data_IF_752155316805
#
_entry.id   IF_752155316805
#
_cell.length_a   1.000
_cell.length_b   1.000
_cell.length_c   1.000
_cell.angle_alpha   90.00
_cell.angle_beta   90.00
_cell.angle_gamma   90.00
#
_symmetry.space_group_name_H-M   'P 1'
#
loop_
_entity.id
_entity.type
_entity.pdbx_description
1 polymer ?
#
# COMPACT_ATOMS: atom_id res chain seq x y z
N UNK A 1 -29.19 16.93 -1.41
CA UNK A 1 -28.23 16.03 -2.35
C UNK A 1 -27.10 16.73 -3.48
N UNK A 2 -27.87 17.74 -4.36
CA UNK A 2 -27.33 18.11 -5.04
C UNK A 2 -26.57 19.47 -5.08
N UNK A 3 -26.48 19.91 -3.82
CA UNK A 3 -25.17 20.75 -2.91
C UNK A 3 -24.65 20.57 -2.37
N UNK A 4 -24.60 18.81 -1.89
CA UNK A 4 -23.38 18.27 -1.49
C UNK A 4 -22.82 17.78 -2.38
N UNK A 5 -23.17 17.50 -3.42
CA UNK A 5 -22.32 16.91 -5.06
C UNK A 5 -21.17 17.80 -5.54
N UNK A 6 -21.91 18.90 -5.56
CA UNK A 6 -21.06 19.94 -6.32
C UNK A 6 -20.24 20.60 -5.28
N UNK A 7 -20.81 20.44 -3.65
CA UNK A 7 -18.98 20.38 -2.74
C UNK A 7 -18.34 19.25 -3.34
N UNK A 8 -18.36 18.28 -3.35
CA UNK A 8 -17.44 17.40 -3.13
C UNK A 8 -17.18 17.20 -5.06
N UNK A 9 -17.46 17.83 -5.96
CA UNK A 9 -16.71 18.07 -7.32
C UNK A 9 -16.29 19.20 -7.45
N UNK A 10 -16.41 20.49 -6.70
CA UNK A 10 -15.41 21.56 -6.35
C UNK A 10 -14.67 21.28 -5.40
N UNK A 11 -14.20 20.24 -4.14
CA UNK A 11 -13.14 19.84 -3.92
C UNK A 11 -12.37 19.20 -4.64
N UNK A 12 -12.75 17.92 -5.22
CA UNK A 12 -11.97 17.49 -6.22
C UNK A 12 -10.79 18.11 -7.51
N UNK A 13 -11.96 19.60 -7.63
CA UNK A 13 -11.37 20.07 -9.04
C UNK A 13 -10.43 20.91 -8.16
N UNK A 14 -10.39 21.14 -7.04
CA UNK A 14 -9.31 22.03 -6.18
C UNK A 14 -8.37 21.48 -5.54
N UNK A 15 -8.50 20.09 -5.93
CA UNK A 15 -7.20 19.20 -5.36
C UNK A 15 -6.73 19.16 -6.76
N UNK A 16 -6.68 18.60 -7.97
CA UNK A 16 -6.09 18.66 -8.86
C UNK A 16 -5.49 19.81 -9.18
N UNK A 17 -5.72 20.86 -8.86
CA UNK A 17 -4.59 22.16 -8.82
C UNK A 17 -3.68 22.50 -8.08
N UNK A 18 -3.76 21.51 -7.05
CA UNK A 18 -3.00 21.71 -5.99
C UNK A 18 -1.45 19.91 -6.29
N UNK A 19 -2.17 19.70 -6.82
CA UNK A 19 -0.88 17.97 -6.78
C UNK A 19 0.22 18.69 -8.04
N UNK A 20 0.55 19.71 -8.18
CA UNK A 20 1.49 20.49 -8.93
C UNK A 20 2.80 20.49 -7.74
N UNK A 21 2.70 20.56 -6.17
CA UNK A 21 3.60 21.33 -5.64
C UNK A 21 4.77 20.10 -5.36
N UNK A 22 4.82 18.82 -5.09
CA UNK A 22 5.28 18.16 -4.61
C UNK A 22 5.70 16.56 -5.80
N UNK A 23 5.91 17.24 -6.92
CA UNK A 23 6.40 16.12 -8.30
C UNK A 23 7.80 15.09 -8.04
N UNK A 24 8.29 13.93 -8.09
CA UNK A 24 8.86 13.28 -7.53
C UNK A 24 9.94 13.83 -8.69
N UNK A 25 11.44 13.74 -8.54
CA UNK A 25 12.29 14.20 -9.50
C UNK A 25 12.60 12.96 -10.67
N UNK A 26 12.07 11.71 -10.62
CA UNK A 26 11.59 10.94 -11.73
C UNK A 26 10.00 10.93 -12.13
N UNK A 27 9.06 12.09 -12.01
CA UNK A 27 7.72 12.10 -11.92
C UNK A 27 7.82 11.36 -13.71
N UNK A 28 8.62 12.10 -14.56
CA UNK A 28 8.71 11.58 -16.40
C UNK A 28 8.84 10.30 -16.50
N UNK A 29 9.16 9.12 -15.68
CA UNK A 29 9.36 7.69 -15.86
C UNK A 29 8.29 7.22 -15.47
N UNK A 30 6.96 8.02 -14.26
CA UNK A 30 5.88 7.08 -14.31
C UNK A 30 4.98 7.04 -15.65
N UNK A 31 4.78 6.31 -15.93
CA UNK A 31 3.49 5.84 -17.09
C UNK A 31 2.69 6.81 -16.79
N UNK A 32 1.95 7.14 -17.64
CA UNK A 32 0.59 8.25 -18.26
C UNK A 32 -0.53 7.73 -17.78
N UNK A 33 -0.76 6.17 -17.92
CA UNK A 33 -2.02 4.98 -16.97
C UNK A 33 -1.90 5.59 -15.65
N UNK A 34 -0.92 5.89 -14.82
CA UNK A 34 -0.19 5.61 -13.42
C UNK A 34 -0.13 7.26 -12.75
N UNK A 35 0.09 8.05 -13.62
CA UNK A 35 0.72 9.56 -12.90
C UNK A 35 -0.38 10.58 -12.45
N UNK A 36 -1.40 10.43 -12.41
CA UNK A 36 -2.88 10.71 -11.62
C UNK A 36 -3.37 10.23 -10.60
N UNK A 37 -3.17 8.90 -9.89
CA UNK A 37 -2.52 8.01 -9.21
C UNK A 37 -1.73 8.23 -8.10
N UNK A 38 -0.22 8.55 -8.79
CA UNK A 38 0.85 8.52 -7.91
C UNK A 38 0.16 9.86 -7.82
N UNK A 39 0.21 10.48 -8.17
CA UNK A 39 0.20 12.25 -7.64
C UNK A 39 -1.12 12.42 -6.52
N UNK A 40 -2.17 11.88 -6.99
CA UNK A 40 -3.16 11.60 -5.65
C UNK A 40 -3.04 11.15 -4.12
N UNK A 41 -2.37 10.23 -4.38
CA UNK A 41 -1.90 9.40 -3.27
C UNK A 41 -0.67 9.89 -2.97
N UNK A 42 0.35 10.82 -3.30
CA UNK A 42 1.38 11.61 -3.11
C UNK A 42 0.98 13.01 -2.43
N UNK A 43 -0.28 13.41 -2.81
CA UNK A 43 -0.90 14.76 -2.50
C UNK A 43 -1.48 13.97 -1.25
N UNK A 44 -2.15 12.91 -1.05
CA UNK A 44 -2.97 12.45 0.36
C UNK A 44 -1.70 12.02 1.51
N UNK A 45 -1.00 12.11 0.77
CA UNK A 45 0.49 11.76 1.56
C UNK A 45 0.96 10.49 2.73
N UNK A 46 -0.16 9.53 1.52
CA UNK A 46 0.39 8.04 1.37
C UNK A 46 1.50 7.54 1.03
N UNK A 47 1.73 8.03 -0.42
CA UNK A 47 3.15 7.94 -0.83
C UNK A 47 4.47 9.55 -0.69
N UNK A 48 5.50 8.67 -0.05
CA UNK A 48 6.09 9.72 0.05
C UNK A 48 7.31 9.98 -0.67
N UNK A 49 7.61 8.59 -1.36
CA UNK A 49 9.06 8.26 -1.98
C UNK A 49 10.53 7.86 -1.23
N UNK A 50 11.04 8.02 -2.08
CA UNK A 50 12.32 8.04 -1.27
C UNK A 50 13.73 9.30 -0.93
N UNK A 51 14.52 9.31 -0.16
CA UNK A 51 15.04 10.22 0.14
C UNK A 51 15.81 11.29 -0.29
N UNK A 52 15.86 11.16 -1.63
CA UNK A 52 16.14 11.18 -2.75
C UNK A 52 15.29 11.88 -3.80
N UNK A 53 14.21 11.62 -3.26
CA UNK A 53 12.86 12.67 -4.08
C UNK A 53 12.34 11.48 -5.19
N UNK A 54 12.95 10.74 -5.16
CA UNK A 54 12.23 9.92 -5.93
C UNK A 54 11.40 8.82 -6.09
N UNK A 55 10.52 8.70 -6.77
CA UNK A 55 9.47 7.41 -6.48
C UNK A 55 10.15 6.16 -6.96
N UNK A 56 10.81 6.07 -8.21
CA UNK A 56 11.35 4.73 -8.60
C UNK A 56 10.23 3.54 -9.38
N UNK A 57 9.50 3.67 -10.50
CA UNK A 57 8.26 3.43 -10.51
C UNK A 57 8.19 2.14 -11.49
N UNK A 58 9.97 2.00 -11.81
CA UNK A 58 10.20 0.39 -12.28
C UNK A 58 10.97 -0.01 -10.90
N UNK A 59 10.96 -0.12 -9.84
CA UNK A 59 11.71 -0.68 -8.65
C UNK A 59 11.08 -1.68 -8.15
N UNK A 60 11.97 -2.42 -7.57
CA UNK A 60 10.44 -3.84 -6.88
C UNK A 60 10.49 -3.47 -5.80
N UNK A 61 9.49 -3.21 -5.17
CA UNK A 61 8.25 -2.23 -3.77
C UNK A 61 8.80 -3.59 -2.68
N UNK A 62 9.39 -3.53 -1.65
CA UNK A 62 9.60 -4.18 -0.67
C UNK A 62 8.43 -4.45 0.06
N UNK A 63 8.40 -5.48 1.32
CA UNK A 63 7.44 -5.78 1.97
C UNK A 63 7.59 -4.81 3.31
N UNK A 64 8.49 -4.16 3.69
CA UNK A 64 8.41 -3.19 4.38
C UNK A 64 7.24 -1.80 3.83
N UNK A 65 7.57 -1.37 2.95
CA UNK A 65 7.84 -0.33 1.84
C UNK A 65 5.97 -0.39 1.47
N UNK A 66 5.14 -1.65 1.38
CA UNK A 66 3.70 -1.64 1.09
C UNK A 66 3.34 -1.53 2.28
N UNK A 67 4.12 -2.72 3.88
CA UNK A 67 3.42 -2.19 4.85
C UNK A 67 3.01 -0.64 5.26
N UNK A 68 4.29 0.49 5.14
CA UNK A 68 4.29 1.48 5.15
C UNK A 68 3.00 2.73 4.43
N UNK A 69 2.62 1.97 3.56
CA UNK A 69 1.81 2.42 2.42
C UNK A 69 0.38 1.42 2.96
N UNK A 70 -0.22 0.65 3.16
CA UNK A 70 -1.00 0.00 4.27
C UNK A 70 -1.72 0.53 5.19
N UNK A 71 -0.48 1.03 5.93
CA UNK A 71 -0.48 1.67 7.04
C UNK A 71 -1.27 2.72 6.93
N UNK A 72 -0.73 4.07 6.32
CA UNK A 72 -0.83 5.34 6.22
C UNK A 72 -2.63 5.32 5.36
N UNK A 73 -3.09 4.02 3.95
CA UNK A 73 -4.23 3.82 3.81
C UNK A 73 -4.92 3.60 4.80
N UNK A 74 -5.05 2.73 5.77
CA UNK A 74 -5.78 2.32 6.38
C UNK A 74 -6.54 2.85 8.23
N UNK A 75 -4.87 3.90 8.61
CA UNK A 75 -5.15 4.99 9.36
C UNK A 75 -5.82 6.03 8.94
N UNK A 76 -4.89 6.74 7.81
CA UNK A 76 -4.96 8.07 7.22
C UNK A 76 -4.01 8.74 8.05
N UNK A 77 -3.09 8.48 9.04
CA UNK A 77 -2.09 8.88 9.58
C UNK A 77 -0.90 8.89 8.75
N UNK A 78 -0.87 10.11 8.41
CA UNK A 78 -0.05 10.46 7.41
C UNK A 78 1.21 11.03 8.22
N UNK A 79 1.62 11.44 9.37
CA UNK A 79 2.42 11.60 10.30
C UNK A 79 3.11 11.10 10.72
N UNK A 80 2.45 9.55 10.86
CA UNK A 80 3.37 8.68 11.01
C UNK A 80 3.24 8.04 12.77
N UNK A 81 2.16 9.37 13.42
CA UNK A 81 2.58 9.41 14.94
C UNK A 81 2.16 7.66 15.58
N UNK A 82 1.22 6.96 15.16
CA UNK A 82 0.73 5.92 15.43
C UNK A 82 1.58 4.69 15.43
N UNK A 83 2.08 4.92 14.25
CA UNK A 83 3.40 3.53 14.11
C UNK A 83 4.73 3.28 15.32
N UNK A 84 4.90 4.84 15.56
CA UNK A 84 5.86 5.06 16.71
C UNK A 84 5.68 4.14 18.05
N UNK A 85 4.37 3.73 18.13
CA UNK A 85 4.13 2.86 19.60
C UNK A 85 3.86 1.47 19.10
N UNK A 86 3.81 0.96 18.25
CA UNK A 86 4.65 -0.32 17.78
C UNK A 86 5.88 -0.59 17.67
N UNK A 87 6.93 0.68 17.67
CA UNK A 87 8.11 -0.25 17.24
C UNK A 87 8.92 -1.13 17.81
N UNK A 88 8.68 -1.27 18.94
CA UNK A 88 9.00 -2.51 20.16
C UNK A 88 7.66 -4.07 19.48
N UNK A 89 6.99 -3.79 18.96
CA UNK A 89 5.67 -4.80 18.38
C UNK A 89 6.97 -5.95 17.85
N UNK A 90 7.04 -6.99 18.36
CA UNK A 90 7.90 -7.57 17.83
C UNK A 90 7.10 -9.20 17.55
N UNK A 91 6.11 -9.08 16.39
CA UNK A 91 5.45 -10.53 15.94
C UNK A 91 5.84 -11.65 15.60
N UNK A 92 7.08 -11.15 14.60
CA UNK A 92 8.03 -11.95 13.21
C UNK A 92 9.12 -11.85 14.10
N UNK A 93 10.25 -13.25 14.03
CA UNK A 93 11.24 -13.61 14.31
C UNK A 93 12.65 -12.77 13.43
N UNK A 94 12.06 -12.15 12.18
CA UNK A 94 13.26 -11.04 11.94
C UNK A 94 13.13 -9.93 11.71
N UNK A 95 12.39 -9.04 13.06
CA UNK A 95 11.86 -8.06 12.76
C UNK A 95 13.02 -6.75 13.50
N UNK A 96 14.07 -7.65 14.19
CA UNK A 96 15.21 -6.39 14.47
C UNK A 96 16.06 -6.14 12.85
N UNK A 97 16.07 -6.60 11.68
CA UNK A 97 16.05 -6.00 10.48
C UNK A 97 15.49 -5.14 9.91
N UNK A 98 13.51 -4.88 10.40
CA UNK A 98 13.00 -4.16 9.68
C UNK A 98 13.48 -2.67 9.73
N UNK A 99 14.53 -2.07 11.02
CA UNK A 99 14.84 -0.92 10.77
C UNK A 99 13.35 -0.13 10.60
N UNK A 100 13.37 1.16 10.23
CA UNK A 100 12.67 2.27 10.43
C UNK A 100 11.13 1.63 9.88
N UNK A 101 10.89 0.19 9.49
CA UNK A 101 10.01 0.04 8.96
C UNK A 101 9.26 -0.96 9.97
N UNK A 102 9.52 -0.66 11.30
CA UNK A 102 9.32 -1.56 12.36
C UNK A 102 8.01 -1.36 12.96
N UNK A 103 7.73 0.32 13.13
CA UNK A 103 6.65 0.29 13.77
C UNK A 103 5.36 0.15 13.05
N UNK A 104 5.77 0.48 11.20
CA UNK A 104 4.65 0.07 10.41
C UNK A 104 4.26 -1.16 10.13
N UNK A 105 5.19 -2.11 10.50
CA UNK A 105 4.65 -3.61 10.35
C UNK A 105 3.71 -3.81 11.29
N UNK A 106 4.83 -3.66 12.35
CA UNK A 106 4.10 -4.01 14.09
C UNK A 106 2.12 -3.50 13.95
N UNK A 107 2.00 -2.23 13.75
CA UNK A 107 0.53 -1.54 13.79
C UNK A 107 -0.06 -2.79 12.74
N UNK A 108 0.60 -2.73 10.89
CA UNK A 108 -0.48 -3.41 10.45
C UNK A 108 -0.69 -5.12 10.88
N UNK A 109 0.51 -5.86 11.20
CA UNK A 109 0.41 -6.75 11.88
C UNK A 109 -0.23 -7.20 13.10
N UNK A 110 -0.62 -6.07 14.11
CA UNK A 110 -1.36 -6.09 15.34
C UNK A 110 -3.37 -6.14 14.84
N UNK A 111 -3.30 -5.22 13.66
CA UNK A 111 -4.38 -5.05 13.08
C UNK A 111 -4.95 -5.90 11.66
N UNK A 112 -3.99 -6.66 11.78
CA UNK A 112 -4.44 -7.97 10.89
C UNK A 112 -4.59 -7.95 9.52
N UNK A 113 -3.64 -6.58 9.28
CA UNK A 113 -3.45 -6.16 7.64
C UNK A 113 -2.51 -7.19 7.07
N UNK A 114 -1.24 -7.20 7.77
CA UNK A 114 -0.36 -8.20 6.87
C UNK A 114 0.03 -9.22 7.91
N UNK A 115 0.16 -10.47 7.50
CA UNK A 115 0.34 -11.66 7.94
C UNK A 115 2.23 -12.11 7.05
N UNK A 116 3.04 -12.45 8.27
CA UNK A 116 4.15 -13.22 8.05
C UNK A 116 4.23 -14.72 7.28
N UNK A 117 4.78 -15.23 7.46
CA UNK A 117 5.55 -16.54 6.24
C UNK A 117 5.26 -17.93 7.49
N UNK A 118 4.75 -18.83 6.97
CA UNK A 118 4.96 -20.31 7.92
C UNK A 118 6.21 -20.34 8.85
N UNK A 119 7.17 -19.76 8.77
CA UNK A 119 8.38 -20.12 9.24
C UNK A 119 8.84 -19.05 10.64
N UNK A 120 7.63 -18.21 10.68
CA UNK A 120 7.42 -16.94 11.87
C UNK A 120 8.04 -16.18 11.42
N UNK A 121 8.49 -15.47 10.36
CA UNK A 121 9.39 -14.14 9.30
C UNK A 121 8.49 -13.48 9.00
N UNK A 122 8.92 -12.35 8.99
CA UNK A 122 8.00 -11.26 7.77
C UNK A 122 8.88 -11.18 6.73
N UNK A 123 10.04 -11.13 6.25
CA UNK A 123 11.15 -10.58 5.65
C UNK A 123 11.28 -9.30 5.03
N UNK A 124 11.13 -8.40 6.15
CA UNK A 124 10.80 -6.94 5.34
C UNK A 124 11.62 -6.48 3.95
N UNK A 125 12.91 -6.56 4.26
CA UNK A 125 13.52 -6.49 2.87
C UNK A 125 13.32 -6.93 1.70
N UNK A 126 12.34 -8.13 1.63
CA UNK A 126 11.83 -8.75 0.74
C UNK A 126 11.03 -8.34 -0.16
N UNK A 127 11.35 -8.78 -1.39
CA UNK A 127 10.28 -8.29 -2.61
C UNK A 127 8.74 -8.71 -2.44
N UNK A 128 7.87 -7.75 -2.73
CA UNK A 128 6.60 -8.60 -2.46
C UNK A 128 5.97 -8.84 -4.27
N UNK A 129 4.92 -9.99 -3.79
CA UNK A 129 4.59 -10.28 -5.10
C UNK A 129 3.23 -9.60 -5.56
N UNK A 130 2.17 -9.04 -6.25
CA UNK A 130 1.54 -8.93 -7.01
C UNK A 130 0.58 -9.08 -5.95
N UNK A 131 0.16 -10.54 -5.81
CA UNK A 131 -0.68 -11.30 -4.58
C UNK A 131 -0.18 -11.09 -3.57
N UNK A 132 0.94 -10.89 -2.87
CA UNK A 132 1.07 -10.22 -1.68
C UNK A 132 0.61 -8.74 -1.22
N UNK A 133 0.74 -7.28 -2.11
CA UNK A 133 0.31 -6.88 -2.32
C UNK A 133 -0.84 -6.66 -2.31
N UNK A 134 -2.08 -7.41 -2.98
CA UNK A 134 -3.16 -7.35 -3.22
C UNK A 134 -4.22 -7.35 -1.90
N UNK A 135 -3.32 -8.65 -1.28
CA UNK A 135 -3.66 -8.97 0.23
C UNK A 135 -3.59 -8.24 1.13
N UNK A 136 -2.71 -7.24 1.49
CA UNK A 136 -2.17 -6.19 2.41
C UNK A 136 -3.45 -5.60 1.69
N UNK A 137 -3.58 -4.92 0.74
CA UNK A 137 -4.74 -3.58 0.51
C UNK A 137 -6.15 -4.18 0.52
N UNK A 138 -6.63 -5.60 0.07
CA UNK A 138 -7.85 -5.88 0.26
C UNK A 138 -8.26 -6.37 1.98
N UNK A 139 -7.09 -6.51 2.78
CA UNK A 139 -7.31 -6.28 4.03
C UNK A 139 -7.36 -4.83 4.96
N UNK A 140 -7.09 -4.22 4.05
CA UNK A 140 -7.04 -2.70 4.96
C UNK A 140 -8.38 -1.97 3.93
N UNK A 141 -9.12 -2.49 3.14
CA UNK A 141 -10.12 -2.16 2.96
C UNK A 141 -11.23 -3.07 3.34
N UNK A 142 -11.09 -3.73 4.30
CA UNK A 142 -12.27 -4.79 5.42
C UNK A 142 -12.29 -5.85 4.63
N UNK A 143 -11.67 -6.51 3.62
CA UNK A 143 -12.23 -7.94 3.30
C UNK A 143 -10.90 -9.02 3.92
N UNK A 144 -11.16 -10.24 4.25
CA UNK A 144 -10.09 -11.54 4.58
C UNK A 144 -10.87 -11.22 6.34
N UNK A 145 -11.92 -10.94 6.66
CA UNK A 145 -12.42 -11.03 7.84
C UNK A 145 -12.53 -12.42 8.40
N UNK A 146 -12.92 -13.38 7.64
CA UNK A 146 -12.71 -14.94 8.18
C UNK A 146 -11.70 -15.35 7.75
N UNK A 147 -10.41 -14.86 7.75
CA UNK A 147 -9.56 -15.48 7.13
C UNK A 147 -9.53 -16.28 5.19
N UNK A 148 -10.33 -15.77 4.64
CA UNK A 148 -10.25 -16.19 3.33
C UNK A 148 -8.82 -15.99 2.40
N UNK A 149 -8.26 -15.43 3.11
CA UNK A 149 -6.50 -15.18 2.03
C UNK A 149 -5.81 -16.14 3.01
N UNK A 150 -6.16 -17.78 3.29
CA UNK A 150 -5.52 -18.38 3.69
C UNK A 150 -5.23 -20.12 3.02
N UNK A 151 -4.43 -20.85 3.67
CA UNK A 151 -4.80 -22.27 2.73
C UNK A 151 -4.25 -22.00 1.28
N UNK A 152 -3.90 -23.41 0.82
CA UNK A 152 -3.21 -23.62 -0.26
C UNK A 152 -3.76 -22.56 -1.46
N UNK A 153 -4.94 -22.32 -1.54
CA UNK A 153 -5.35 -21.40 -2.78
C UNK A 153 -5.80 -19.72 -1.82
N UNK A 154 -5.40 -19.70 -1.29
CA UNK A 154 -4.97 -18.37 -1.07
C UNK A 154 -5.12 -17.20 -2.10
N UNK A 155 -3.83 -17.42 -3.14
CA UNK A 155 -3.78 -16.36 -3.80
C UNK A 155 -4.72 -16.02 -5.11
N UNK A 156 -5.70 -17.60 -5.33
CA UNK A 156 -6.71 -17.49 -6.21
C UNK A 156 -8.19 -16.61 -5.85
N UNK A 157 -8.29 -16.69 -4.09
CA UNK A 157 -8.93 -15.62 -3.24
C UNK A 157 -9.08 -14.46 -3.44
N UNK A 158 -7.95 -14.20 -3.59
CA UNK A 158 -7.27 -12.92 -3.37
C UNK A 158 -7.52 -11.97 -4.73
N UNK A 159 -7.09 -13.08 -5.48
CA UNK A 159 -7.36 -12.61 -7.50
C UNK A 159 -9.04 -12.08 -7.24
N UNK A 160 -9.96 -13.03 -6.93
CA UNK A 160 -11.47 -13.85 -6.88
C UNK A 160 -11.83 -12.05 -6.56
N UNK A 161 -11.56 -11.92 -4.99
CA UNK A 161 -11.82 -10.79 -4.54
C UNK A 161 -11.06 -9.42 -5.02
N UNK A 162 -9.94 -9.52 -5.79
CA UNK A 162 -9.86 -8.31 -6.36
C UNK A 162 -10.50 -7.88 -7.47
N UNK A 163 -10.65 -8.72 -8.39
CA UNK A 163 -11.63 -8.45 -9.38
C UNK A 163 -13.17 -8.20 -8.99
N UNK A 164 -13.84 -9.11 -8.39
CA UNK A 164 -14.96 -8.60 -7.60
C UNK A 164 -15.43 -7.25 -6.76
N UNK A 165 -14.15 -6.85 -6.09
CA UNK A 165 -13.96 -5.64 -5.87
C UNK A 165 -13.64 -4.55 -6.75
N UNK A 166 -13.27 -4.92 -8.04
CA UNK A 166 -12.79 -3.61 -8.98
C UNK A 166 -11.53 -3.26 -8.81
N UNK A 167 -10.44 -3.86 -8.31
CA UNK A 167 -9.11 -3.22 -7.73
C UNK A 167 -8.11 -3.67 -9.19
N UNK A 168 -8.69 -4.45 -9.71
CA UNK A 168 -8.11 -4.98 -11.05
C UNK A 168 -8.16 -4.85 -12.49
N UNK A 169 -9.59 -3.86 -12.50
CA UNK A 169 -10.40 -3.31 -13.91
C UNK A 169 -9.33 -2.59 -14.57
N UNK A 170 -8.93 -1.51 -14.27
CA UNK A 170 -8.03 -0.54 -15.15
C UNK A 170 -6.34 -1.06 -14.78
N UNK A 171 -6.04 -2.53 -14.36
CA UNK A 171 -4.78 -2.84 -14.51
C UNK A 171 -4.15 -3.83 -15.30
N UNK A 172 -3.71 -3.32 -16.59
CA UNK A 172 -3.38 -4.33 -17.60
C UNK A 172 -1.83 -4.93 -17.47
N UNK A 173 -1.78 -6.37 -18.00
CA UNK A 173 -0.68 -6.80 -18.80
C UNK A 173 0.49 -7.24 -16.90
N UNK A 174 -0.44 -7.19 -16.14
CA UNK A 174 0.63 -7.53 -14.51
C UNK A 174 0.46 -9.27 -14.65
N UNK A 175 1.72 -9.27 -14.01
CA UNK A 175 1.70 -10.86 -13.49
C UNK A 175 1.79 -10.50 -11.92
N UNK A 176 0.59 -11.02 -11.43
CA UNK A 176 0.47 -11.33 -9.95
C UNK A 176 1.96 -12.21 -9.32
N UNK A 177 2.15 -13.12 -9.83
CA UNK A 177 3.53 -13.66 -9.38
C UNK A 177 4.71 -13.22 -9.05
N UNK A 178 4.86 -12.29 -10.10
CA UNK A 178 5.94 -11.78 -10.41
C UNK A 178 6.33 -10.60 -9.40
N UNK A 179 7.48 -10.20 -9.06
CA UNK A 179 7.66 -9.16 -8.02
C UNK A 179 6.87 -7.46 -8.50
N UNK A 180 6.22 -6.70 -8.06
CA UNK A 180 5.45 -5.80 -7.82
C UNK A 180 6.55 -4.70 -7.44
N UNK A 181 6.06 -3.93 -8.41
CA UNK A 181 6.65 -2.18 -8.84
C UNK A 181 5.86 -1.28 -8.76
#
# INVERSE_FOLDING_TARGET
>A
MKKLLAMVLALVMTLSLAVSANAFKDDKSISDDYAEAVAVLNGMGVFKGYEDNSFKPQGDITRAEVSAIVYRVYTQDVKDAKASMYATYNKFSDMAGAGWAQGYIGYCANAELVKGYPDGTFKPSGKVTGYEVLAMILRAVGYDKNGEFSGADWALHVAQTAQQAGVLKNVKGIDLNAPAT
#
